data_IF_392063630607
#
_entry.id   IF_392063630607
#
_cell.length_a   1.000
_cell.length_b   1.000
_cell.length_c   1.000
_cell.angle_alpha   90.00
_cell.angle_beta   90.00
_cell.angle_gamma   90.00
#
_symmetry.space_group_name_H-M   'P 1'
#
loop_
_entity.id
_entity.type
_entity.pdbx_description
1 polymer ?
#
# COMPACT_ATOMS: atom_id res chain seq x y z
N UNK A 1 4.89 -2.28 -7.48
CA UNK A 1 5.88 -2.05 -6.26
C UNK A 1 5.37 -3.50 -5.77
N UNK A 2 5.96 -4.17 -4.31
CA UNK A 2 5.85 -5.06 -3.60
C UNK A 2 5.93 -4.80 -2.31
N UNK A 3 5.02 -5.01 -1.54
CA UNK A 3 5.62 -5.06 0.27
C UNK A 3 5.72 -3.54 0.76
N UNK A 4 6.81 -3.00 0.72
CA UNK A 4 6.82 -1.68 1.55
C UNK A 4 7.43 -1.45 0.21
N UNK A 5 7.58 -1.64 -1.19
CA UNK A 5 7.85 -1.14 -2.34
C UNK A 5 6.64 -0.67 -2.56
N UNK A 6 5.24 -1.42 -2.94
CA UNK A 6 4.13 -0.67 -2.89
C UNK A 6 3.48 0.63 -2.44
N UNK A 7 3.65 0.64 -1.33
CA UNK A 7 3.50 1.73 -0.22
C UNK A 7 3.99 2.99 -0.46
N UNK A 8 5.91 2.68 -0.68
CA UNK A 8 6.25 4.08 -1.51
C UNK A 8 5.80 4.13 -3.14
N UNK A 9 5.78 3.33 -3.89
CA UNK A 9 5.22 3.48 -5.24
C UNK A 9 3.43 4.09 -5.23
N UNK A 10 2.55 3.50 -4.17
CA UNK A 10 1.26 4.49 -4.41
C UNK A 10 1.37 5.60 -3.77
N UNK A 11 1.79 6.43 -2.58
CA UNK A 11 2.30 7.86 -2.32
C UNK A 11 2.81 8.11 -3.31
N UNK A 12 3.71 7.77 -4.40
CA UNK A 12 3.98 8.67 -5.44
C UNK A 12 2.80 8.45 -6.39
N UNK A 13 2.21 7.49 -6.51
CA UNK A 13 1.52 7.45 -7.71
C UNK A 13 0.19 8.44 -7.32
N UNK A 14 -0.06 8.36 -6.35
CA UNK A 14 -1.34 9.21 -6.29
C UNK A 14 -1.23 11.51 -5.73
N UNK A 15 0.09 11.36 -5.90
CA UNK A 15 0.48 12.61 -5.91
C UNK A 15 0.73 13.43 -7.39
N UNK A 16 0.75 14.88 -7.38
CA UNK A 16 1.31 15.21 -8.77
C UNK A 16 2.46 15.36 -8.51
N UNK A 17 3.65 16.02 -9.59
CA UNK A 17 4.55 16.41 -8.96
C UNK A 17 4.98 17.63 -8.19
N UNK A 18 3.83 18.78 -7.93
CA UNK A 18 3.93 19.96 -7.43
C UNK A 18 3.58 19.46 -6.35
N UNK A 19 3.33 18.35 -5.39
CA UNK A 19 2.60 17.72 -4.55
C UNK A 19 3.36 17.08 -3.68
N UNK A 20 4.37 16.24 -4.81
CA UNK A 20 5.26 15.26 -4.15
C UNK A 20 6.67 16.33 -4.16
N UNK A 21 7.12 17.57 -4.88
CA UNK A 21 7.74 18.35 -4.93
C UNK A 21 7.72 19.61 -3.27
N UNK A 22 6.06 19.43 -2.71
CA UNK A 22 5.63 20.16 -1.42
C UNK A 22 6.09 18.97 -0.54
N UNK A 23 5.81 17.71 -0.48
CA UNK A 23 6.12 16.36 0.17
C UNK A 23 7.89 16.18 0.19
N UNK A 24 8.36 16.97 -0.74
CA UNK A 24 10.01 16.24 -0.84
C UNK A 24 10.93 17.88 -0.10
N UNK A 25 10.36 18.90 -0.30
CA UNK A 25 10.71 20.40 0.45
C UNK A 25 9.83 19.63 1.94
N UNK A 26 9.30 19.88 2.22
CA UNK A 26 8.32 19.22 3.60
C UNK A 26 9.32 17.68 4.01
N UNK A 27 10.13 17.04 3.51
CA UNK A 27 10.64 15.94 3.53
C UNK A 27 11.88 16.37 4.53
N UNK A 28 12.38 17.10 4.22
CA UNK A 28 13.65 18.12 5.81
C UNK A 28 13.12 17.74 6.59
N UNK A 29 11.88 17.94 6.63
CA UNK A 29 10.77 17.85 8.43
C UNK A 29 9.53 16.77 8.39
N UNK A 30 9.78 16.04 7.01
CA UNK A 30 8.87 14.68 7.03
C UNK A 30 9.73 13.34 7.35
N UNK A 31 9.81 13.49 8.52
CA UNK A 31 10.38 12.51 9.61
C UNK A 31 9.76 11.39 8.71
N UNK A 32 11.30 10.86 8.20
CA UNK A 32 11.67 9.84 7.68
C UNK A 32 11.63 8.30 9.01
N UNK A 33 10.93 9.14 10.19
CA UNK A 33 10.37 8.00 11.07
C UNK A 33 8.99 7.71 10.79
N UNK A 34 8.52 7.93 9.46
CA UNK A 34 7.36 7.06 9.03
C UNK A 34 7.83 5.78 8.17
N UNK A 35 8.84 5.67 7.63
CA UNK A 35 9.40 4.71 7.33
C UNK A 35 10.47 3.78 7.81
N UNK A 36 11.21 4.73 9.00
CA UNK A 36 12.18 4.38 10.01
C UNK A 36 12.06 4.59 11.40
N UNK A 37 10.77 5.10 12.09
CA UNK A 37 10.47 4.80 13.22
C UNK A 37 10.33 3.13 13.14
N UNK A 38 11.04 2.01 14.07
CA UNK A 38 11.49 1.47 14.88
C UNK A 38 9.85 0.81 14.40
N UNK A 39 8.66 1.08 14.81
CA UNK A 39 7.91 0.86 15.26
C UNK A 39 6.75 0.27 13.75
N UNK A 40 7.24 1.46 12.77
CA UNK A 40 6.28 0.40 11.02
C UNK A 40 7.49 -0.70 10.92
N UNK A 41 8.74 -0.70 11.21
CA UNK A 41 9.35 -1.59 10.97
C UNK A 41 9.30 -3.21 12.07
N UNK A 42 8.75 -2.53 13.32
CA UNK A 42 8.41 -3.40 14.05
C UNK A 42 7.22 -4.13 14.00
N UNK A 43 6.37 -3.02 13.59
CA UNK A 43 4.70 -3.60 12.93
C UNK A 43 5.02 -5.12 12.37
N UNK A 44 5.60 -4.08 11.04
CA UNK A 44 6.03 -5.73 10.16
C UNK A 44 7.15 -6.55 11.11
N UNK A 45 7.46 -6.55 11.59
CA UNK A 45 8.52 -7.73 11.81
C UNK A 45 8.01 -8.60 12.76
N UNK A 46 6.38 -7.87 13.65
CA UNK A 46 5.86 -8.47 15.37
C UNK A 46 4.92 -9.25 13.96
N UNK A 47 4.07 -8.80 12.49
CA UNK A 47 3.61 -9.20 12.19
C UNK A 47 3.99 -10.76 11.61
N UNK A 48 5.35 -10.45 10.81
CA UNK A 48 5.72 -11.46 10.56
C UNK A 48 6.17 -12.38 11.43
N UNK A 49 6.74 -12.30 12.26
CA UNK A 49 7.21 -13.16 13.69
C UNK A 49 5.86 -13.57 14.09
N UNK A 50 4.77 -13.04 14.85
CA UNK A 50 3.83 -13.16 15.83
C UNK A 50 2.13 -13.13 14.97
N UNK A 51 2.25 -12.50 14.29
CA UNK A 51 0.85 -12.46 13.06
C UNK A 51 -0.77 -12.02 14.01
N UNK A 52 -0.31 -11.15 14.83
CA UNK A 52 -1.49 -9.96 15.69
C UNK A 52 -2.41 -9.41 15.19
N UNK A 53 -3.62 -9.84 15.06
CA UNK A 53 -4.72 -9.29 14.72
C UNK A 53 -4.83 -7.56 14.64
N UNK A 54 -4.15 -7.41 16.00
CA UNK A 54 -4.22 -5.58 16.39
C UNK A 54 -3.75 -4.99 15.81
N UNK A 55 -2.36 -5.27 15.48
CA UNK A 55 -1.24 -4.69 14.37
C UNK A 55 -1.86 -4.56 13.19
N UNK A 56 -2.23 -5.50 12.83
CA UNK A 56 -2.90 -5.22 11.25
C UNK A 56 -3.87 -4.32 10.78
N UNK A 57 -5.08 -4.50 11.97
CA UNK A 57 -5.84 -3.07 11.80
C UNK A 57 -5.41 -1.70 12.24
N UNK A 58 -3.98 -1.76 12.85
CA UNK A 58 -3.71 -0.56 13.21
C UNK A 58 -3.06 0.13 11.75
N UNK A 59 -2.01 -1.04 10.90
CA UNK A 59 -1.38 -0.47 9.74
C UNK A 59 -2.78 -0.09 8.54
N UNK A 60 -3.61 -1.15 8.45
CA UNK A 60 -4.77 -0.33 7.49
C UNK A 60 -5.43 0.88 8.10
N UNK A 61 -5.55 1.34 8.95
CA UNK A 61 -5.81 2.78 9.56
C UNK A 61 -4.63 3.32 8.84
N UNK A 62 -3.13 3.11 9.30
CA UNK A 62 -2.10 4.28 9.02
C UNK A 62 -2.29 4.46 7.26
N UNK A 63 -2.29 3.12 6.59
CA UNK A 63 -2.07 3.21 5.25
C UNK A 63 -3.39 3.83 4.25
N UNK A 64 -4.59 3.71 4.63
CA UNK A 64 -5.96 4.46 4.61
C UNK A 64 -5.87 5.61 5.02
N UNK A 65 -5.00 6.48 6.16
CA UNK A 65 -5.05 8.11 6.43
C UNK A 65 -3.75 8.54 5.68
N UNK A 66 -3.27 7.67 4.93
CA UNK A 66 -1.69 8.11 4.26
C UNK A 66 -2.04 7.92 2.89
N UNK A 67 -2.80 7.31 2.23
CA UNK A 67 -3.16 7.47 0.66
C UNK A 67 -4.63 7.58 0.56
N UNK A 68 -5.59 7.94 1.57
CA UNK A 68 -7.01 7.91 1.10
C UNK A 68 -7.91 6.86 0.55
N UNK A 69 -9.12 7.01 0.21
CA UNK A 69 -9.83 6.22 -0.53
C UNK A 69 -9.52 6.33 -2.48
N UNK A 70 -8.74 6.36 -2.00
CA UNK A 70 -8.26 6.32 -3.75
C UNK A 70 -7.92 5.28 -4.59
N UNK A 71 -9.19 5.01 -5.49
CA UNK A 71 -8.71 3.75 -6.52
C UNK A 71 -7.77 4.02 -8.05
N UNK A 72 -7.34 2.98 -8.50
CA UNK A 72 -6.16 2.84 -8.87
C UNK A 72 -6.50 3.96 -10.34
N UNK A 73 -7.65 3.89 -10.79
CA UNK A 73 -8.06 5.03 -11.86
C UNK A 73 -8.40 6.30 -11.26
N UNK A 74 -8.68 6.87 -10.51
CA UNK A 74 -8.52 7.95 -9.85
C UNK A 74 -7.12 8.34 -9.64
N UNK A 75 -6.27 7.55 -9.37
CA UNK A 75 -4.88 7.86 -9.33
C UNK A 75 -4.04 7.74 -11.06
N UNK A 76 -4.46 6.96 -11.68
CA UNK A 76 -3.84 7.37 -13.10
C UNK A 76 -4.21 8.49 -13.30
N UNK A 77 -5.68 8.81 -13.89
CA UNK A 77 -6.76 10.00 -13.93
C UNK A 77 -5.92 11.16 -13.94
N UNK A 78 -5.46 11.18 -12.29
CA UNK A 78 -4.62 12.21 -11.57
C UNK A 78 -3.68 13.05 -12.04
N UNK A 79 -2.90 11.53 -12.01
CA UNK A 79 -1.44 11.69 -12.21
C UNK A 79 -0.41 10.94 -13.81
N UNK A 80 -1.47 10.05 -14.43
CA UNK A 80 -1.02 9.66 -15.37
C UNK A 80 0.13 8.64 -15.57
N UNK A 81 0.27 8.39 -14.14
CA UNK A 81 1.03 7.47 -13.58
C UNK A 81 0.45 6.09 -13.52
N UNK A 82 1.00 5.08 -14.11
CA UNK A 82 0.42 3.68 -14.27
C UNK A 82 1.32 2.92 -12.09
N UNK A 83 0.35 2.44 -11.35
CA UNK A 83 0.54 1.78 -10.33
C UNK A 83 0.71 0.45 -10.47
N UNK A 84 1.48 -0.33 -10.69
CA UNK A 84 1.41 -1.54 -10.21
C UNK A 84 1.70 -1.80 -9.21
N UNK A 85 0.47 -2.97 -8.22
CA UNK A 85 0.84 -3.78 -7.12
C UNK A 85 0.82 -5.11 -7.05
N UNK A 86 1.51 -5.83 -6.56
CA UNK A 86 1.20 -7.71 -6.95
C UNK A 86 1.18 -8.00 -5.52
N UNK A 87 -0.01 -9.11 -5.45
CA UNK A 87 -0.75 -9.51 -4.46
C UNK A 87 -0.50 -11.31 -4.66
N UNK A 88 -0.18 -11.50 -3.32
CA UNK A 88 0.55 -13.03 -3.85
C UNK A 88 -0.84 -13.59 -2.68
N UNK A 89 -1.42 -14.79 -3.84
CA UNK A 89 -2.50 -15.44 -2.93
C UNK A 89 -2.21 -15.94 -1.55
N UNK A 90 -3.28 -16.55 -0.70
CA UNK A 90 -2.67 -17.24 0.89
C UNK A 90 -2.17 -18.55 0.51
N UNK A 91 -2.92 -19.26 -0.28
CA UNK A 91 -2.55 -20.54 -1.29
C UNK A 91 -1.35 -20.73 -1.79
N UNK A 92 -0.56 -21.19 -1.91
CA UNK A 92 0.70 -21.12 -2.42
C UNK A 92 0.33 -21.78 -4.18
N UNK A 93 -0.59 -22.50 -3.91
CA UNK A 93 -1.05 -23.05 -5.50
C UNK A 93 -1.51 -21.48 -6.39
N UNK A 94 -1.68 -20.81 -6.51
CA UNK A 94 -2.35 -19.36 -6.64
C UNK A 94 -1.62 -19.10 -7.71
N UNK A 95 -1.37 -18.39 -8.73
CA UNK A 95 0.08 -17.21 -9.52
C UNK A 95 -0.53 -15.78 -8.51
N UNK A 96 0.10 -15.12 -8.31
CA UNK A 96 0.64 -13.95 -7.84
C UNK A 96 -0.50 -12.58 -8.91
N UNK A 97 -1.45 -12.11 -8.59
CA UNK A 97 -2.08 -11.28 -9.22
C UNK A 97 -1.66 -9.68 -9.35
N UNK A 98 -1.24 -9.17 -10.03
CA UNK A 98 -1.22 -7.73 -10.71
C UNK A 98 -1.97 -6.69 -10.61
N UNK A 99 -2.39 -6.27 -9.52
CA UNK A 99 -3.16 -4.89 -9.75
C UNK A 99 -2.77 -3.19 -10.29
N UNK A 100 -3.50 -2.76 -10.84
CA UNK A 100 -3.38 -1.66 -11.57
C UNK A 100 -4.54 -0.93 -12.19
N UNK A 101 -4.52 0.03 -13.09
CA UNK A 101 -5.81 0.75 -13.49
C UNK A 101 -6.64 0.28 -14.82
N UNK A 102 -5.90 -0.86 -15.33
CA UNK A 102 -6.46 -1.66 -16.07
C UNK A 102 -6.80 -3.31 -15.80
N UNK A 103 -6.55 -3.85 -14.59
CA UNK A 103 -6.53 -5.12 -14.16
C UNK A 103 -8.03 -4.91 -13.32
N UNK A 104 -7.95 -3.40 -12.45
CA UNK A 104 -8.38 -3.70 -11.16
C UNK A 104 -8.78 -1.79 -10.79
N UNK A 105 -9.39 -1.11 -11.56
CA UNK A 105 -9.79 0.12 -11.74
C UNK A 105 -10.00 0.68 -10.51
N UNK A 106 -11.24 -0.27 -10.05
CA UNK A 106 -11.84 0.66 -8.85
C UNK A 106 -11.74 0.10 -7.77
N UNK A 107 -10.24 -0.81 -7.62
CA UNK A 107 -9.87 -1.30 -6.36
C UNK A 107 -8.91 0.34 -5.40
N UNK A 108 -9.32 0.34 -4.38
CA UNK A 108 -8.56 1.33 -3.55
C UNK A 108 -7.04 1.00 -3.49
N UNK A 109 -6.31 1.91 -3.39
CA UNK A 109 -4.62 1.70 -3.60
C UNK A 109 -4.42 1.02 -1.82
N UNK A 110 -5.10 1.64 -1.23
CA UNK A 110 -3.96 1.26 0.19
C UNK A 110 -5.18 -0.14 0.73
N UNK A 111 -6.07 -0.87 -0.11
CA UNK A 111 -6.33 -2.12 -0.05
C UNK A 111 -5.42 -3.14 -0.37
N UNK A 112 -5.59 -2.87 -2.30
CA UNK A 112 -4.42 -3.55 -2.83
C UNK A 112 -2.68 -4.07 -2.04
N UNK A 113 -2.43 -2.54 -1.34
CA UNK A 113 -0.92 -1.97 -1.01
C UNK A 113 -1.07 -3.30 0.34
N UNK A 114 -2.54 -3.18 1.16
CA UNK A 114 -2.51 -4.32 2.39
C UNK A 114 -1.97 -5.75 2.30
N UNK A 115 -2.81 -5.61 0.71
CA UNK A 115 -3.10 -7.40 0.36
C UNK A 115 -1.39 -7.99 0.03
N UNK A 116 -0.75 -6.69 -0.56
CA UNK A 116 0.62 -7.14 -1.05
C UNK A 116 1.65 -6.95 -0.12
N UNK A 117 1.36 -7.01 1.00
CA UNK A 117 2.41 -6.57 2.52
C UNK A 117 2.16 -7.91 3.19
N UNK A 118 1.51 -9.03 2.46
CA UNK A 118 0.86 -10.49 3.34
C UNK A 118 0.59 -10.19 4.03
N UNK A 119 -0.53 -9.81 4.52
CA UNK A 119 -0.90 -10.17 5.56
C UNK A 119 -2.60 -11.09 5.57
N UNK A 120 -2.25 -11.96 6.39
CA UNK A 120 -3.19 -13.02 6.22
C UNK A 120 -4.53 -12.62 6.28
N UNK A 121 -5.43 -12.86 6.44
CA UNK A 121 -6.69 -12.22 6.80
C UNK A 121 -7.87 -11.09 6.50
N UNK A 122 -6.94 -10.37 5.61
CA UNK A 122 -7.79 -8.66 4.92
C UNK A 122 -8.28 -8.99 3.99
N UNK A 123 -8.40 -10.03 3.27
CA UNK A 123 -8.87 -10.05 1.98
C UNK A 123 -9.70 -11.52 2.66
N UNK A 124 -11.27 -11.76 2.81
CA UNK A 124 -11.85 -12.84 2.28
C UNK A 124 -11.21 -12.89 0.77
N UNK A 125 -11.16 -14.56 0.01
CA UNK A 125 -11.41 -14.67 -0.87
C UNK A 125 -12.78 -14.28 -2.19
N UNK A 126 -12.97 -13.09 -2.02
CA UNK A 126 -13.84 -12.60 -2.89
C UNK A 126 -13.18 -12.66 -4.42
N UNK A 127 -14.36 -13.73 -5.13
CA UNK A 127 -13.52 -13.30 -6.57
C UNK A 127 -14.00 -11.66 -6.85
N UNK A 128 -12.58 -11.62 -7.51
CA UNK A 128 -13.30 -10.41 -8.24
C UNK A 128 -13.39 -10.58 -9.48
#
# INVERSE_FOLDING_TARGET
GSSVGSIVCAVVAIRTDEELKELFSKLDIFDLSFFGNSQVAQIFRHLLDKGSLQDMSFLVKKLRKLLGDVTFLDAYSRTGRILNVTVCPADSNEPPRLLNYLTAPNVLVWSAVAASSAFPGLFEPQHL
#
